data_IF_828045620035
#
_entry.id   IF_828045620035
#
_cell.length_a   1.000
_cell.length_b   1.000
_cell.length_c   1.000
_cell.angle_alpha   90.00
_cell.angle_beta   90.00
_cell.angle_gamma   90.00
#
_symmetry.space_group_name_H-M   'P 1'
#
loop_
_entity.id
_entity.type
_entity.pdbx_description
1 polymer ?
#
# COMPACT_ATOMS: atom_id res chain seq x y z
N UNK A 1 -6.25 -22.79 0.91
CA UNK A 1 -5.10 -23.62 0.05
C UNK A 1 -3.61 -23.01 0.36
N UNK A 2 -2.19 -23.55 1.13
CA UNK A 2 -1.25 -22.98 0.62
C UNK A 2 -0.74 -22.69 -0.75
N UNK A 3 -0.37 -20.95 -1.31
CA UNK A 3 0.34 -20.83 -2.28
C UNK A 3 1.80 -20.29 -2.62
N UNK A 4 2.59 -20.59 -3.14
CA UNK A 4 4.15 -20.33 -3.13
C UNK A 4 3.86 -19.07 -4.37
N UNK A 5 4.93 -18.31 -3.62
CA UNK A 5 5.69 -16.90 -4.76
C UNK A 5 6.62 -16.89 -4.35
N UNK A 6 7.29 -16.86 -5.25
CA UNK A 6 8.86 -17.03 -6.28
C UNK A 6 9.01 -15.11 -6.85
N UNK A 7 9.64 -14.52 -5.96
CA UNK A 7 9.76 -13.14 -5.83
C UNK A 7 11.52 -12.96 -6.38
N UNK A 8 11.73 -11.69 -7.29
CA UNK A 8 13.47 -11.33 -7.39
C UNK A 8 13.71 -10.82 -6.66
N UNK A 9 15.04 -10.74 -5.70
CA UNK A 9 14.89 -9.51 -4.58
C UNK A 9 16.98 -9.43 -4.55
N UNK A 10 17.25 -8.45 -5.13
CA UNK A 10 19.06 -8.01 -5.22
C UNK A 10 19.55 -9.09 -6.12
N UNK A 11 18.80 -9.61 -7.22
CA UNK A 11 19.27 -10.41 -8.37
C UNK A 11 19.45 -11.91 -7.97
N UNK A 12 18.61 -12.15 -6.59
CA UNK A 12 18.64 -13.56 -6.39
C UNK A 12 16.61 -13.90 -5.95
N UNK A 13 16.58 -14.86 -6.71
CA UNK A 13 15.30 -15.24 -6.34
C UNK A 13 14.67 -15.94 -4.73
N UNK A 14 13.81 -15.68 -4.21
CA UNK A 14 13.13 -16.43 -3.21
C UNK A 14 12.06 -16.49 -3.03
N UNK A 15 11.14 -17.82 -2.70
CA UNK A 15 9.94 -18.68 -2.38
C UNK A 15 9.67 -18.12 -1.41
N UNK A 16 8.23 -17.93 -1.23
CA UNK A 16 7.51 -17.64 0.24
C UNK A 16 6.65 -18.32 0.15
N UNK A 17 6.09 -18.68 1.34
CA UNK A 17 4.57 -19.61 1.70
C UNK A 17 3.93 -18.00 1.77
N UNK A 18 2.59 -18.37 1.03
CA UNK A 18 1.27 -16.89 1.05
C UNK A 18 0.11 -17.39 1.67
N UNK A 19 -0.51 -17.00 2.81
CA UNK A 19 -1.72 -17.34 3.12
C UNK A 19 -2.73 -17.46 2.00
N UNK A 20 -3.45 -17.73 1.86
CA UNK A 20 -4.60 -17.88 1.15
C UNK A 20 -5.21 -16.55 1.03
N UNK A 21 -5.66 -15.56 1.93
CA UNK A 21 -6.29 -14.76 2.05
C UNK A 21 -5.19 -13.74 1.30
N UNK A 22 -4.21 -13.58 0.65
CA UNK A 22 -3.76 -12.53 -0.16
C UNK A 22 -4.08 -12.26 -1.61
N UNK A 23 -4.99 -11.34 -1.57
CA UNK A 23 -5.66 -10.53 -2.67
C UNK A 23 -4.42 -10.18 -3.46
N UNK A 24 -4.71 -10.99 -4.85
CA UNK A 24 -3.52 -11.20 -6.10
C UNK A 24 -2.03 -11.45 -5.42
N UNK A 25 -1.44 -11.79 -4.97
CA UNK A 25 -0.09 -12.49 -4.46
C UNK A 25 0.60 -12.06 -5.49
N UNK A 26 0.57 -11.63 -6.30
CA UNK A 26 1.54 -11.28 -7.72
C UNK A 26 1.73 -9.80 -7.20
N UNK A 27 0.36 -9.26 -7.11
CA UNK A 27 0.32 -7.76 -7.19
C UNK A 27 1.32 -6.99 -5.99
N UNK A 28 0.76 -8.18 -4.83
CA UNK A 28 1.93 -7.72 -3.44
C UNK A 28 3.32 -8.02 -3.77
N UNK A 29 3.44 -8.66 -4.64
CA UNK A 29 5.27 -9.28 -4.57
C UNK A 29 5.82 -8.31 -5.95
N UNK A 30 5.03 -7.46 -6.69
CA UNK A 30 5.69 -7.01 -7.79
C UNK A 30 5.88 -5.31 -7.35
N UNK A 31 5.14 -4.77 -6.16
CA UNK A 31 4.85 -3.86 -5.03
C UNK A 31 5.98 -3.61 -4.23
N UNK A 32 6.18 -5.25 -3.68
CA UNK A 32 7.71 -4.92 -2.43
C UNK A 32 8.86 -4.94 -3.39
N UNK A 33 8.64 -5.39 -4.45
CA UNK A 33 9.98 -5.60 -5.76
C UNK A 33 9.96 -3.90 -5.79
N UNK A 34 9.21 -3.32 -6.69
CA UNK A 34 9.37 -2.05 -6.73
C UNK A 34 9.94 -0.88 -5.88
N UNK A 35 9.42 -0.98 -4.58
CA UNK A 35 9.68 -0.33 -3.74
C UNK A 35 11.46 -0.68 -3.16
N UNK A 36 11.29 -1.68 -3.60
CA UNK A 36 13.19 -2.25 -3.03
C UNK A 36 14.10 -1.51 -4.30
N UNK A 37 13.80 -1.60 -5.12
CA UNK A 37 14.18 -1.24 -6.39
C UNK A 37 13.98 0.41 -6.53
N UNK A 38 13.11 0.89 -5.79
CA UNK A 38 13.13 2.25 -5.80
C UNK A 38 14.21 2.76 -4.45
N UNK A 39 14.35 2.13 -3.80
CA UNK A 39 15.54 2.32 -2.96
C UNK A 39 17.26 2.18 -2.95
N UNK A 40 17.09 1.07 -3.92
CA UNK A 40 18.65 0.91 -4.40
C UNK A 40 18.76 1.86 -5.78
N UNK A 41 18.19 2.19 -6.12
CA UNK A 41 18.28 3.43 -7.19
C UNK A 41 18.59 4.97 -6.61
N UNK A 42 17.76 5.26 -5.53
CA UNK A 42 18.12 6.44 -4.41
C UNK A 42 19.10 6.24 -3.56
N UNK A 43 19.60 5.46 -3.16
CA UNK A 43 20.69 4.89 -2.27
C UNK A 43 22.29 4.56 -2.79
N UNK A 44 22.20 4.30 -4.00
CA UNK A 44 23.44 4.09 -5.20
C UNK A 44 24.24 4.99 -5.23
N UNK A 45 23.78 6.08 -5.21
CA UNK A 45 24.52 7.61 -5.54
C UNK A 45 24.98 8.02 -4.23
N UNK A 46 24.13 7.86 -2.68
CA UNK A 46 24.56 8.62 -1.51
C UNK A 46 25.03 7.53 -0.23
N UNK A 47 25.00 6.48 -0.63
CA UNK A 47 25.29 5.51 0.74
C UNK A 47 26.47 4.48 0.14
N UNK A 48 27.12 4.25 -0.27
CA UNK A 48 27.71 3.33 -0.17
C UNK A 48 27.66 1.93 0.61
N UNK A 49 27.24 1.70 1.83
CA UNK A 49 27.30 0.63 1.96
C UNK A 49 25.83 0.24 3.23
N UNK A 50 24.52 0.75 2.37
CA UNK A 50 23.07 0.28 2.77
C UNK A 50 22.65 -1.01 3.17
N UNK A 51 23.21 -2.02 3.69
CA UNK A 51 22.93 -3.64 3.57
C UNK A 51 21.25 -3.35 3.05
N UNK A 52 21.33 -4.58 2.23
CA UNK A 52 20.29 -5.48 1.74
C UNK A 52 19.09 -5.72 2.89
N UNK A 53 19.72 -5.93 4.07
CA UNK A 53 18.32 -5.25 5.36
C UNK A 53 17.97 -4.37 5.41
N UNK A 54 18.75 -3.30 5.65
CA UNK A 54 18.57 -1.87 5.79
C UNK A 54 17.34 -1.34 4.59
N UNK A 55 17.82 -2.16 3.57
CA UNK A 55 16.87 -1.61 2.13
C UNK A 55 15.84 -1.83 2.35
N UNK A 56 15.39 -3.78 2.95
CA UNK A 56 14.43 -3.83 3.46
C UNK A 56 13.24 -3.38 4.34
N UNK A 57 13.98 -2.78 5.03
CA UNK A 57 13.44 -2.29 6.55
C UNK A 57 13.22 -0.94 5.59
N UNK A 58 13.81 -0.62 4.80
CA UNK A 58 13.32 1.14 4.43
C UNK A 58 12.28 0.76 3.33
N UNK A 59 12.29 -0.37 2.52
CA UNK A 59 11.17 -1.11 1.38
C UNK A 59 9.65 -1.02 2.57
N UNK A 60 9.72 -1.64 3.59
CA UNK A 60 8.69 -2.00 4.74
C UNK A 60 8.32 -1.10 5.05
N UNK A 61 9.04 0.21 5.75
CA UNK A 61 8.89 1.54 6.28
C UNK A 61 7.84 2.45 5.32
N UNK A 62 8.16 2.11 4.03
CA UNK A 62 7.82 3.37 3.03
C UNK A 62 6.39 2.45 2.50
N UNK A 63 6.19 1.19 2.47
CA UNK A 63 4.91 0.46 2.17
C UNK A 63 3.78 0.45 3.35
N UNK A 64 4.24 0.63 4.46
CA UNK A 64 3.81 0.76 5.88
C UNK A 64 3.35 2.13 5.71
N UNK A 65 4.01 3.11 5.51
CA UNK A 65 3.35 4.56 5.52
C UNK A 65 2.36 5.21 4.74
N UNK A 66 2.43 4.66 3.40
CA UNK A 66 1.34 4.46 1.99
C UNK A 66 0.24 4.10 2.62
N UNK A 67 -0.19 2.56 3.41
CA UNK A 67 -0.68 1.98 3.64
C UNK A 67 -1.49 2.92 4.45
N UNK A 68 -0.87 3.49 5.53
CA UNK A 68 -1.60 4.30 6.62
C UNK A 68 -1.92 5.59 6.30
N UNK A 69 -1.70 6.54 4.85
CA UNK A 69 -2.07 7.37 4.50
C UNK A 69 -3.27 7.50 3.36
N UNK A 70 -3.17 5.96 3.10
CA UNK A 70 -4.49 5.38 2.39
C UNK A 70 -5.31 5.35 2.95
N UNK A 71 -5.49 4.81 4.01
CA UNK A 71 -6.73 4.32 5.34
C UNK A 71 -7.00 5.89 5.75
N UNK A 72 -6.29 6.86 6.40
CA UNK A 72 -6.51 8.07 6.21
C UNK A 72 -7.65 8.85 5.32
N UNK A 73 -6.57 8.94 4.08
CA UNK A 73 -6.99 8.95 2.43
C UNK A 73 -9.31 8.75 2.39
N UNK A 74 -9.05 7.34 2.69
CA UNK A 74 -10.41 6.87 2.45
C UNK A 74 -11.55 6.79 3.82
N UNK A 75 -11.22 7.25 5.06
CA UNK A 75 -11.69 7.74 6.25
C UNK A 75 -12.32 9.52 5.82
N UNK A 76 -11.42 10.10 5.29
CA UNK A 76 -11.19 11.22 5.46
C UNK A 76 -12.72 11.54 4.00
N UNK A 77 -12.25 10.51 3.16
CA UNK A 77 -13.25 10.72 1.65
C UNK A 77 -14.71 10.10 1.97
N UNK A 78 -15.08 8.70 2.78
CA UNK A 78 -15.89 8.37 3.82
C UNK A 78 -16.91 9.15 4.30
N UNK A 79 -16.05 9.95 5.33
CA UNK A 79 -16.44 10.79 5.96
C UNK A 79 -17.15 12.77 5.49
N UNK A 80 -16.64 12.84 4.03
CA UNK A 80 -16.92 14.04 3.62
C UNK A 80 -17.94 13.35 2.31
N UNK A 81 -18.44 12.40 2.27
CA UNK A 81 -19.03 11.52 1.52
C UNK A 81 -19.97 11.51 2.18
N UNK A 82 -20.14 11.34 3.18
CA UNK A 82 -21.69 11.23 4.74
C UNK A 82 -22.13 12.32 4.86
N UNK A 83 -21.35 13.24 4.99
CA UNK A 83 -21.38 14.78 5.37
C UNK A 83 -22.34 15.29 4.24
N UNK A 84 -21.96 14.84 3.19
CA UNK A 84 -22.84 15.73 1.92
C UNK A 84 -23.74 14.86 1.51
N UNK A 85 -24.02 13.41 1.57
CA UNK A 85 -25.32 13.00 1.73
C UNK A 85 -26.23 13.36 2.53
N UNK A 86 -26.15 13.43 3.84
CA UNK A 86 -26.83 14.20 4.62
C UNK A 86 -27.25 15.42 4.57
N UNK A 87 -26.15 15.91 4.19
CA UNK A 87 -26.61 17.36 3.98
C UNK A 87 -27.97 17.43 2.68
N UNK A 88 -28.04 16.45 1.21
CA UNK A 88 -28.36 16.40 0.48
C UNK A 88 -29.88 15.85 0.98
N UNK A 89 -29.45 15.24 1.79
CA UNK A 89 -31.32 14.19 2.07
C UNK A 89 -31.79 15.29 2.96
N UNK A 90 -31.07 16.13 3.82
CA UNK A 90 -32.21 17.52 4.55
C UNK A 90 -32.66 18.51 3.42
N UNK A 91 -32.26 18.95 2.69
CA UNK A 91 -32.55 19.70 1.56
C UNK A 91 -33.72 19.07 0.96
N UNK A 92 -33.53 17.90 0.74
CA UNK A 92 -34.78 16.75 -0.26
C UNK A 92 -35.99 17.04 0.64
N UNK A 93 -35.82 16.77 1.81
CA UNK A 93 -36.71 16.48 2.89
C UNK A 93 -37.33 17.96 3.22
N UNK A 94 -36.12 19.02 3.26
CA UNK A 94 -37.14 20.42 3.44
C UNK A 94 -38.21 20.50 2.01
N UNK A 95 -37.69 20.49 1.26
CA UNK A 95 -38.35 20.85 -0.02
C UNK A 95 -39.57 20.01 -0.68
N UNK A 96 -39.46 18.63 0.20
CA UNK A 96 -40.92 17.84 0.38
C UNK A 96 -41.81 18.08 1.06
N UNK A 97 -41.85 18.57 2.31
CA UNK A 97 -42.29 19.20 3.35
C UNK A 97 -42.96 20.99 3.17
N UNK A 98 -42.46 21.82 2.70
CA UNK A 98 -42.63 23.36 1.64
C UNK A 98 -43.57 23.35 0.25
#
# INVERSE_FOLDING_TARGET
MEQLVTIELFGQPYTFKTESDVADAKEVTDYLVKEVTKIETQHSSKLPSVTKLATLILAALNIANKNIELKNKHSVLLRDISKRSANLVNKLDAAARG
#
